data_IF_360076489553
#
_entry.id   IF_360076489553
#
_cell.length_a   1.000
_cell.length_b   1.000
_cell.length_c   1.000
_cell.angle_alpha   90.00
_cell.angle_beta   90.00
_cell.angle_gamma   90.00
#
_symmetry.space_group_name_H-M   'P 1'
#
loop_
_entity.id
_entity.type
_entity.pdbx_description
1 polymer ?
#
# COMPACT_ATOMS: atom_id res chain seq x y z
N UNK A 1 -16.12 -21.82 2.23
CA UNK A 1 -16.29 -20.34 2.69
C UNK A 1 -15.72 -19.22 2.82
N UNK A 2 -16.10 -17.90 2.92
CA UNK A 2 -16.00 -16.66 2.56
C UNK A 2 -14.55 -16.17 3.18
N UNK A 3 -13.53 -15.72 3.04
CA UNK A 3 -12.39 -15.25 3.58
C UNK A 3 -12.14 -13.68 2.99
N UNK A 4 -12.16 -12.94 4.45
CA UNK A 4 -11.67 -11.72 3.88
C UNK A 4 -10.26 -11.52 3.48
N UNK A 5 -9.59 -10.85 2.42
CA UNK A 5 -8.00 -10.23 2.42
C UNK A 5 -7.76 -9.50 2.22
N UNK A 6 -6.74 -8.79 3.52
CA UNK A 6 -6.14 -7.54 3.38
C UNK A 6 -5.02 -7.92 2.82
N UNK A 7 -4.16 -6.29 2.52
CA UNK A 7 -2.77 -6.69 2.02
C UNK A 7 -2.14 -5.19 2.83
N UNK A 8 -0.81 -5.07 2.18
CA UNK A 8 -0.48 -3.56 2.63
C UNK A 8 -0.86 -2.25 3.61
N UNK A 9 -1.77 -2.71 4.33
CA UNK A 9 -1.86 -1.95 5.44
C UNK A 9 -1.44 -0.97 6.50
N UNK A 10 0.57 -0.58 6.07
CA UNK A 10 0.69 0.15 6.64
C UNK A 10 0.42 1.18 7.28
N UNK A 11 0.36 0.08 8.80
CA UNK A 11 0.14 1.29 9.96
C UNK A 11 1.32 1.82 10.34
N UNK A 12 1.09 3.61 10.49
CA UNK A 12 2.33 4.26 10.27
C UNK A 12 2.81 5.50 9.09
N UNK A 13 2.24 5.05 7.86
CA UNK A 13 2.40 5.30 6.85
C UNK A 13 2.43 7.23 7.06
N UNK A 14 2.91 7.56 6.14
CA UNK A 14 3.22 9.00 5.73
C UNK A 14 3.61 9.86 7.17
N UNK A 15 4.75 9.27 7.50
CA UNK A 15 6.03 9.35 8.66
C UNK A 15 4.86 9.84 9.83
N UNK A 16 3.85 8.46 10.54
CA UNK A 16 3.21 8.07 11.37
C UNK A 16 2.19 9.52 11.19
N UNK A 17 1.46 9.99 10.12
CA UNK A 17 1.06 11.26 10.12
C UNK A 17 -0.84 10.54 10.90
N UNK A 18 -0.77 11.73 11.79
CA UNK A 18 -2.36 11.17 12.35
C UNK A 18 -3.24 11.48 11.10
N UNK A 19 -3.61 12.20 10.16
CA UNK A 19 -4.25 12.51 9.15
C UNK A 19 -4.47 11.62 8.47
N UNK A 20 -3.73 10.06 8.45
CA UNK A 20 -3.59 9.34 7.64
C UNK A 20 -4.08 8.20 8.58
N UNK A 21 -4.03 7.83 9.74
CA UNK A 21 -4.01 7.05 11.42
C UNK A 21 -5.65 7.07 10.95
N UNK A 22 -6.21 8.61 10.88
CA UNK A 22 -7.95 8.36 11.06
C UNK A 22 -8.32 8.09 9.84
N UNK A 23 -7.86 8.38 8.69
CA UNK A 23 -8.63 8.27 7.77
C UNK A 23 -8.46 6.75 7.21
N UNK A 24 -7.69 5.99 7.61
CA UNK A 24 -7.22 4.22 7.82
C UNK A 24 -8.34 3.34 8.62
N UNK A 25 -8.48 4.43 9.96
CA UNK A 25 -9.55 3.63 10.90
C UNK A 25 -10.85 3.99 10.45
N UNK A 26 -11.28 5.38 9.43
CA UNK A 26 -12.51 5.55 9.29
C UNK A 26 -12.87 4.23 7.85
N UNK A 27 -12.04 4.06 7.28
CA UNK A 27 -12.31 2.80 5.94
C UNK A 27 -12.89 1.55 6.84
N UNK A 28 -12.04 1.16 8.36
CA UNK A 28 -12.10 -0.04 9.33
C UNK A 28 -13.21 0.26 9.99
N UNK A 29 -13.85 1.06 10.57
CA UNK A 29 -14.86 1.54 11.49
C UNK A 29 -16.14 1.34 10.65
N UNK A 30 -15.60 1.62 9.45
CA UNK A 30 -17.19 2.17 8.75
C UNK A 30 -17.69 1.35 7.45
N UNK A 31 -16.56 0.55 6.78
CA UNK A 31 -16.81 -0.26 5.89
C UNK A 31 -16.63 -1.81 6.36
N UNK A 32 -15.08 -2.14 6.47
CA UNK A 32 -14.31 -3.28 6.90
C UNK A 32 -15.19 -4.08 7.86
N UNK A 33 -15.07 -4.01 9.19
CA UNK A 33 -15.44 -4.36 10.06
C UNK A 33 -17.30 -4.62 10.29
N UNK A 34 -17.66 -3.76 9.47
CA UNK A 34 -19.40 -3.88 9.35
C UNK A 34 -19.43 -4.78 8.40
N UNK A 35 -19.24 -5.01 7.06
CA UNK A 35 -18.68 -5.84 6.22
C UNK A 35 -19.08 -7.31 6.79
N UNK A 36 -17.49 -7.40 7.62
CA UNK A 36 -17.46 -8.95 7.96
C UNK A 36 -18.34 -9.43 8.80
N UNK A 37 -18.87 -8.44 9.63
CA UNK A 37 -20.44 -9.07 10.50
C UNK A 37 -21.29 -8.77 10.18
N UNK A 38 -22.19 -8.03 8.97
CA UNK A 38 -23.06 -8.53 8.22
C UNK A 38 -23.12 -9.64 7.06
N UNK A 39 -21.78 -10.17 6.96
CA UNK A 39 -21.91 -11.02 5.83
C UNK A 39 -21.33 -12.56 6.56
N UNK A 40 -21.24 -12.63 8.39
CA UNK A 40 -20.64 -13.64 9.08
C UNK A 40 -19.32 -13.72 8.45
N UNK A 41 -18.62 -13.13 8.07
CA UNK A 41 -17.05 -13.77 7.67
C UNK A 41 -16.40 -14.08 9.55
N UNK A 42 -15.59 -14.79 9.34
CA UNK A 42 -14.98 -15.04 10.68
C UNK A 42 -13.49 -15.75 10.28
N UNK A 43 -12.60 -15.26 8.85
CA UNK A 43 -11.31 -15.52 8.89
C UNK A 43 -10.77 -14.27 7.88
N UNK A 44 -9.74 -14.04 8.16
CA UNK A 44 -9.10 -13.04 7.69
C UNK A 44 -7.67 -13.40 7.16
N UNK A 45 -7.41 -13.39 6.14
CA UNK A 45 -5.85 -13.76 5.55
C UNK A 45 -5.26 -12.39 5.32
N UNK A 46 -4.03 -12.09 6.03
CA UNK A 46 -3.39 -10.19 5.33
C UNK A 46 -2.23 -10.85 4.62
N UNK A 47 -1.81 -10.80 3.91
CA UNK A 47 -0.79 -10.95 2.80
C UNK A 47 0.03 -10.04 2.76
N UNK A 48 0.43 -9.41 4.21
CA UNK A 48 1.70 -9.16 4.64
C UNK A 48 1.57 -7.61 4.67
N UNK A 49 2.89 -6.63 4.63
CA UNK A 49 3.08 -5.50 4.99
C UNK A 49 2.03 -4.62 5.92
N UNK A 50 2.25 -5.39 7.23
CA UNK A 50 0.97 -4.24 8.29
C UNK A 50 1.71 -3.23 8.85
N UNK A 51 2.92 -2.99 8.61
CA UNK A 51 3.50 -1.61 9.32
C UNK A 51 4.24 -0.98 8.11
N UNK A 52 4.24 0.22 7.82
CA UNK A 52 5.14 1.00 7.46
C UNK A 52 6.85 0.93 7.02
N UNK A 53 6.95 0.95 7.98
CA UNK A 53 8.38 1.13 8.17
C UNK A 53 8.98 -0.07 9.06
N UNK A 54 10.15 -0.54 8.58
CA UNK A 54 10.79 -2.03 9.36
C UNK A 54 11.33 -1.98 10.42
N UNK A 55 12.28 -0.77 11.08
CA UNK A 55 13.13 -0.59 11.63
C UNK A 55 12.45 -0.41 13.39
N UNK A 56 10.85 0.33 13.14
CA UNK A 56 10.58 0.91 14.25
C UNK A 56 9.33 1.75 14.00
N UNK A 57 8.51 1.65 14.83
CA UNK A 57 6.82 1.95 14.87
C UNK A 57 6.47 3.08 15.83
N UNK A 58 5.91 4.03 15.39
CA UNK A 58 5.67 5.43 16.70
C UNK A 58 4.66 4.37 17.51
N UNK A 59 4.50 4.91 18.96
CA UNK A 59 3.61 4.24 20.18
C UNK A 59 2.73 4.52 20.05
N UNK A 60 2.27 5.98 19.52
CA UNK A 60 0.84 5.62 19.15
C UNK A 60 0.16 5.04 18.38
N UNK A 61 0.64 5.15 17.14
CA UNK A 61 0.47 3.99 15.74
C UNK A 61 0.04 2.60 16.77
N UNK A 62 1.52 1.88 16.95
CA UNK A 62 1.31 1.18 17.98
C UNK A 62 -0.02 0.67 18.83
N UNK A 63 -0.14 1.45 19.79
CA UNK A 63 -1.68 1.41 20.37
C UNK A 63 -2.98 1.54 19.90
N UNK A 64 -2.78 2.53 18.63
CA UNK A 64 -4.05 2.52 17.82
C UNK A 64 -4.32 1.42 16.91
N UNK A 65 -2.99 0.68 16.61
CA UNK A 65 -2.95 -0.57 15.85
C UNK A 65 -3.91 -1.66 16.49
N UNK A 66 -3.33 -2.13 18.11
CA UNK A 66 -3.34 -2.88 19.21
C UNK A 66 -5.15 -2.72 19.21
N UNK A 67 -5.70 -1.53 19.73
CA UNK A 67 -6.87 -1.31 20.40
C UNK A 67 -7.97 -1.29 19.34
N UNK A 68 -7.60 -0.61 17.68
CA UNK A 68 -9.00 -0.44 17.08
C UNK A 68 -8.69 -1.00 16.34
N UNK A 69 -7.70 -2.12 15.50
CA UNK A 69 -7.83 -3.13 14.90
C UNK A 69 -7.25 -4.66 15.36
N UNK A 70 -6.58 -4.81 15.96
CA UNK A 70 -6.38 -6.21 16.50
C UNK A 70 -7.00 -6.80 17.93
N UNK A 71 -7.73 -5.67 18.73
CA UNK A 71 -8.67 -6.03 20.00
C UNK A 71 -9.81 -6.09 19.33
N UNK A 72 -10.13 -5.93 18.06
CA UNK A 72 -11.84 -6.03 17.15
C UNK A 72 -11.48 -7.29 16.63
N UNK A 73 -10.41 -7.83 15.98
CA UNK A 73 -10.38 -8.94 15.74
C UNK A 73 -10.50 -9.85 16.57
N UNK A 74 -10.39 -9.69 17.55
CA UNK A 74 -10.47 -11.21 18.54
C UNK A 74 -11.68 -10.92 19.43
N UNK A 75 -11.91 -9.59 19.50
CA UNK A 75 -13.67 -9.35 20.33
C UNK A 75 -14.23 -10.34 19.22
N UNK A 76 -14.27 -10.17 18.15
CA UNK A 76 -15.36 -10.35 17.04
C UNK A 76 -15.20 -12.19 16.45
N UNK A 77 -13.82 -12.54 17.08
CA UNK A 77 -13.88 -14.14 17.04
C UNK A 77 -13.01 -14.46 15.68
N UNK A 78 -12.04 -13.55 14.95
CA UNK A 78 -12.17 -13.46 13.66
C UNK A 78 -10.55 -13.85 13.84
N UNK A 79 -10.47 -15.73 12.98
CA UNK A 79 -9.42 -16.20 12.56
C UNK A 79 -8.73 -15.91 12.11
N UNK A 80 -7.36 -15.64 12.38
CA UNK A 80 -6.50 -14.24 11.75
C UNK A 80 -5.02 -15.09 11.51
N UNK A 81 -4.90 -14.69 9.81
CA UNK A 81 -3.41 -15.40 9.37
C UNK A 81 -3.07 -14.38 8.30
N UNK A 82 -1.67 -14.17 8.80
CA UNK A 82 -0.71 -13.19 8.23
C UNK A 82 0.68 -13.82 8.21
N UNK A 83 0.13 -13.08 6.40
CA UNK A 83 1.87 -13.51 5.90
C UNK A 83 2.64 -12.24 6.66
N UNK A 84 3.99 -12.47 6.64
CA UNK A 84 5.08 -11.74 6.59
C UNK A 84 5.51 -10.84 5.35
N UNK A 85 5.38 -9.49 5.29
CA UNK A 85 5.90 -8.52 4.10
C UNK A 85 7.00 -7.95 3.84
N UNK A 86 7.71 -7.60 3.25
CA UNK A 86 9.04 -6.52 2.98
C UNK A 86 8.99 -5.37 3.76
N UNK A 87 7.93 -4.83 4.39
CA UNK A 87 7.86 -4.01 5.46
C UNK A 87 7.66 -3.91 7.20
N UNK A 88 7.61 -5.71 7.36
CA UNK A 88 7.27 -6.01 8.40
C UNK A 88 8.55 -6.52 9.12
N UNK A 89 9.95 -6.91 8.32
CA UNK A 89 10.89 -7.52 8.54
C UNK A 89 12.17 -6.43 9.06
N UNK A 90 12.55 -6.79 10.14
CA UNK A 90 13.82 -5.61 10.46
C UNK A 90 15.19 -5.75 9.71
N UNK A 91 15.47 -7.09 9.62
CA UNK A 91 16.29 -7.27 8.53
C UNK A 91 16.28 -7.89 6.79
N UNK A 92 16.33 -7.24 6.16
CA UNK A 92 16.38 -7.78 4.51
C UNK A 92 16.38 -9.21 4.25
N UNK A 93 17.39 -9.91 5.27
CA UNK A 93 17.57 -11.27 4.62
C UNK A 93 17.06 -12.17 5.44
N UNK A 94 16.04 -12.05 6.38
CA UNK A 94 15.52 -13.04 7.70
C UNK A 94 13.84 -12.30 7.73
N UNK A 95 13.20 -13.16 7.42
CA UNK A 95 11.49 -12.94 8.09
C UNK A 95 11.64 -13.32 9.96
N UNK A 96 12.57 -13.48 10.79
CA UNK A 96 12.49 -14.16 11.73
C UNK A 96 13.03 -12.84 13.04
N UNK A 97 12.85 -11.88 12.39
CA UNK A 97 12.91 -10.80 13.36
C UNK A 97 11.63 -9.84 12.80
N UNK A 98 11.14 -9.99 13.21
CA UNK A 98 9.71 -9.01 12.60
C UNK A 98 8.92 -8.19 13.48
N UNK A 99 8.07 -7.21 12.68
CA UNK A 99 7.11 -6.32 14.08
C UNK A 99 5.68 -6.98 14.26
N UNK A 100 5.42 -8.10 13.33
CA UNK A 100 3.99 -8.66 13.36
C UNK A 100 4.04 -9.28 14.93
N UNK A 101 5.03 -10.47 15.00
CA UNK A 101 5.13 -11.26 16.25
C UNK A 101 5.19 -10.25 17.43
N UNK A 102 5.78 -9.08 17.34
CA UNK A 102 5.86 -8.10 18.84
C UNK A 102 4.41 -7.71 18.73
N UNK A 103 3.85 -7.08 17.30
CA UNK A 103 2.61 -6.55 17.87
C UNK A 103 1.47 -6.95 17.90
N UNK A 104 1.21 -8.42 17.50
CA UNK A 104 0.34 -8.89 17.28
C UNK A 104 0.04 -9.83 18.29
N UNK A 105 0.31 -9.80 19.27
CA UNK A 105 0.01 -10.95 20.40
C UNK A 105 -0.87 -10.48 21.50
N UNK A 106 -1.59 -11.56 21.20
CA UNK A 106 -3.08 -11.94 21.80
C UNK A 106 -3.43 -11.61 23.43
N UNK A 107 -3.78 -11.16 24.48
CA UNK A 107 -4.03 -10.40 25.40
C UNK A 107 -4.52 -11.56 26.59
N UNK A 108 -4.80 -12.91 26.59
CA UNK A 108 -5.18 -13.72 27.06
C UNK A 108 -3.86 -15.05 27.04
N UNK A 109 -3.30 -15.23 25.47
CA UNK A 109 -2.85 -16.13 24.49
C UNK A 109 -3.78 -17.06 24.27
N UNK A 110 -5.20 -16.59 24.24
CA UNK A 110 -6.23 -17.49 23.15
C UNK A 110 -6.46 -16.43 21.87
N UNK A 111 -6.55 -17.10 20.88
CA UNK A 111 -6.62 -16.60 19.81
C UNK A 111 -5.19 -16.01 19.08
N UNK A 112 -4.37 -16.54 19.17
CA UNK A 112 -2.83 -15.41 18.76
C UNK A 112 -3.31 -16.41 17.17
N UNK A 113 -2.85 -14.96 16.14
CA UNK A 113 -2.92 -14.84 15.15
C UNK A 113 -1.92 -15.85 14.51
N UNK A 114 -2.38 -17.45 13.71
CA UNK A 114 -1.43 -17.49 12.51
C UNK A 114 -0.36 -16.44 12.15
N UNK A 115 0.54 -16.55 12.15
CA UNK A 115 2.20 -16.06 11.98
C UNK A 115 2.78 -16.98 10.71
N UNK A 116 2.95 -16.33 9.68
CA UNK A 116 3.52 -17.28 8.41
C UNK A 116 5.13 -16.28 7.75
N UNK A 117 6.16 -16.57 8.44
CA UNK A 117 7.51 -16.55 8.67
C UNK A 117 7.54 -17.58 7.36
N UNK A 118 7.77 -18.92 7.27
CA UNK A 118 8.16 -19.66 6.39
C UNK A 118 6.58 -19.93 5.33
N UNK A 119 7.12 -20.63 4.24
CA UNK A 119 5.92 -21.32 3.13
C UNK A 119 5.15 -22.58 4.20
N UNK A 120 3.93 -22.50 3.92
CA UNK A 120 2.94 -23.15 4.62
C UNK A 120 1.67 -23.37 4.09
N UNK A 121 1.65 -24.79 3.58
CA UNK A 121 0.01 -25.41 3.27
C UNK A 121 -0.91 -25.04 4.20
N UNK A 122 -1.95 -24.57 4.49
CA UNK A 122 -3.24 -24.47 4.93
C UNK A 122 -4.14 -24.83 4.49
N UNK A 123 -5.01 -25.47 4.78
CA UNK A 123 -6.12 -26.17 4.51
C UNK A 123 -7.43 -25.06 5.00
N UNK A 124 -8.23 -24.37 4.23
CA UNK A 124 -9.46 -23.99 4.64
C UNK A 124 -10.68 -24.51 3.78
N UNK A 125 -11.49 -24.54 4.87
CA UNK A 125 -12.97 -25.39 3.87
C UNK A 125 -12.97 -26.61 3.03
N UNK A 126 -11.66 -27.39 2.86
CA UNK A 126 -11.38 -28.44 2.15
C UNK A 126 -10.30 -27.86 1.13
N UNK A 127 -10.17 -26.82 0.91
CA UNK A 127 -9.17 -26.32 -0.67
C UNK A 127 -7.76 -25.97 0.61
N UNK A 128 -7.02 -26.48 -0.13
CA UNK A 128 -6.07 -26.28 0.29
C UNK A 128 -4.99 -25.04 -0.31
N UNK A 129 -4.59 -24.02 0.60
CA UNK A 129 -3.77 -22.48 0.10
C UNK A 129 -2.56 -22.78 1.00
N UNK A 130 -1.77 -22.63 -0.03
CA UNK A 130 -0.02 -22.03 0.12
C UNK A 130 0.15 -20.83 0.38
N UNK A 131 0.31 -20.86 1.87
CA UNK A 131 0.46 -19.35 2.15
C UNK A 131 2.55 -19.07 1.91
N UNK A 132 2.75 -18.10 1.49
CA UNK A 132 3.60 -17.89 0.72
C UNK A 132 4.48 -16.29 1.30
N UNK A 133 5.28 -16.39 2.82
CA UNK A 133 5.73 -14.76 2.90
C UNK A 133 6.49 -14.44 2.47
N UNK A 134 6.85 -13.15 2.36
CA UNK A 134 7.62 -12.24 1.30
C UNK A 134 9.49 -13.09 1.66
N UNK A 135 9.93 -13.83 -0.08
CA UNK A 135 10.86 -14.34 -0.36
C UNK A 135 12.39 -13.82 -0.11
N UNK A 136 13.23 -14.15 1.00
CA UNK A 136 14.51 -13.53 1.26
C UNK A 136 15.74 -14.53 1.24
N UNK A 137 16.73 -14.00 1.08
CA UNK A 137 18.06 -14.79 1.11
C UNK A 137 17.94 -15.94 1.96
N UNK A 138 17.54 -16.13 2.80
CA UNK A 138 17.38 -16.99 4.28
C UNK A 138 16.53 -17.81 3.55
N UNK A 139 15.13 -18.01 3.30
CA UNK A 139 14.04 -18.43 3.18
C UNK A 139 13.75 -19.23 1.65
N UNK A 140 15.12 -18.59 0.88
CA UNK A 140 14.43 -18.77 -0.67
C UNK A 140 14.98 -19.96 -1.60
N UNK A 141 15.61 -21.12 -0.97
CA UNK A 141 15.57 -22.20 -1.24
C UNK A 141 14.09 -23.28 -1.02
N UNK A 142 13.90 -22.55 0.63
CA UNK A 142 12.54 -23.76 0.83
C UNK A 142 11.33 -22.63 0.08
N UNK A 143 11.08 -21.78 0.00
CA UNK A 143 10.06 -21.28 -1.02
C UNK A 143 9.73 -21.85 -2.12
N UNK A 144 10.74 -21.74 -3.32
CA UNK A 144 10.91 -22.19 -4.44
C UNK A 144 10.87 -23.91 -4.26
N UNK A 145 11.15 -24.44 -3.48
CA UNK A 145 10.80 -26.26 -3.10
C UNK A 145 9.63 -26.02 -2.75
N UNK A 146 9.01 -25.03 -1.90
CA UNK A 146 7.49 -25.27 -1.64
C UNK A 146 6.48 -24.39 -2.77
N UNK A 147 7.12 -23.94 -3.47
CA UNK A 147 6.13 -23.61 -4.87
C UNK A 147 5.69 -24.09 -6.10
N UNK A 148 7.23 -25.03 -6.06
CA UNK A 148 7.13 -26.18 -7.16
C UNK A 148 6.59 -27.57 -6.38
N UNK A 149 6.41 -27.90 -5.18
CA UNK A 149 6.00 -29.42 -4.21
C UNK A 149 5.01 -29.22 -3.97
N UNK A 150 4.28 -27.86 -3.29
CA UNK A 150 3.39 -27.81 -2.12
C UNK A 150 1.77 -28.35 -3.02
N UNK A 151 0.92 -29.21 -2.03
CA UNK A 151 -0.24 -29.78 -2.51
C UNK A 151 -1.29 -28.45 -2.43
N UNK A 152 -1.25 -27.85 -3.29
CA UNK A 152 -2.17 -26.51 -3.54
C UNK A 152 -2.43 -26.09 -4.35
N UNK A 153 -3.83 -25.89 -4.72
CA UNK A 153 -4.08 -25.26 -6.09
C UNK A 153 -4.23 -23.79 -5.74
N UNK A 154 -4.57 -23.18 -5.14
CA UNK A 154 -4.44 -21.31 -4.81
C UNK A 154 -3.23 -21.52 -3.87
N UNK A 155 -2.11 -20.30 -4.68
CA UNK A 155 -1.15 -19.20 -3.43
C UNK A 155 -1.97 -18.21 -3.38
N UNK A 156 -1.52 -18.06 -2.11
CA UNK A 156 -1.68 -16.54 -1.19
C UNK A 156 -0.56 -16.15 -0.87
N UNK A 157 0.37 -14.97 -1.32
CA UNK A 157 1.62 -14.57 -0.89
C UNK A 157 1.74 -13.26 -0.86
N UNK A 158 3.04 -12.68 -0.78
CA UNK A 158 3.48 -11.37 -0.80
C UNK A 158 4.94 -11.33 -1.79
N UNK A 159 4.40 -11.43 -2.82
CA UNK A 159 5.16 -11.04 -3.97
C UNK A 159 5.76 -10.15 -4.87
N UNK A 160 7.27 -10.41 -5.18
CA UNK A 160 7.72 -8.94 -5.98
C UNK A 160 8.22 -9.91 -7.46
N UNK A 161 7.17 -9.54 -8.64
CA UNK A 161 7.32 -10.61 -9.82
C UNK A 161 7.60 -9.19 -10.70
N UNK A 162 8.30 -9.65 -11.82
CA UNK A 162 8.43 -9.03 -12.63
C UNK A 162 7.25 -8.95 -13.94
N UNK A 163 6.53 -7.76 -14.55
CA UNK A 163 5.53 -8.17 -15.45
C UNK A 163 4.74 -6.79 -15.59
N UNK A 164 4.78 -6.79 -14.06
CA UNK A 164 3.38 -6.28 -13.52
C UNK A 164 3.64 -4.70 -13.10
N UNK A 165 2.23 -3.77 -13.09
CA UNK A 165 2.34 -2.81 -12.57
C UNK A 165 2.29 -2.35 -11.07
N UNK A 166 3.61 -1.49 -11.20
CA UNK A 166 3.68 -1.03 -9.33
C UNK A 166 2.68 0.29 -9.48
N UNK A 167 2.48 1.07 -10.37
CA UNK A 167 1.82 2.12 -10.68
C UNK A 167 1.55 2.55 -11.95
N UNK A 168 0.45 3.07 -12.14
CA UNK A 168 0.29 3.57 -13.59
C UNK A 168 0.93 3.33 -14.77
N UNK A 169 2.11 4.28 -14.99
CA UNK A 169 2.98 4.36 -15.55
C UNK A 169 4.29 3.42 -15.14
N UNK A 170 4.27 2.68 -14.26
CA UNK A 170 5.90 1.92 -13.71
C UNK A 170 5.36 0.29 -13.73
N UNK A 171 6.14 -0.16 -14.59
CA UNK A 171 6.45 -2.05 -14.71
C UNK A 171 7.31 -2.45 -13.77
N UNK A 172 6.88 -3.05 -13.32
CA UNK A 172 8.12 -4.13 -12.34
C UNK A 172 9.01 -4.71 -13.31
N UNK A 173 10.34 -4.17 -13.61
CA UNK A 173 11.52 -5.09 -13.98
C UNK A 173 12.39 -5.98 -13.75
N UNK A 174 12.45 -5.85 -12.35
CA UNK A 174 12.99 -6.71 -11.65
C UNK A 174 12.58 -7.94 -10.69
N UNK A 175 12.60 -8.69 -9.90
CA UNK A 175 11.85 -9.30 -9.04
C UNK A 175 11.80 -10.63 -9.93
N UNK A 176 11.02 -11.31 -9.13
CA UNK A 176 10.97 -12.81 -9.56
C UNK A 176 10.06 -13.29 -11.09
N UNK A 177 10.41 -14.16 -11.78
CA UNK A 177 9.90 -14.13 -13.10
C UNK A 177 8.59 -14.97 -12.63
N UNK A 178 7.57 -14.35 -13.33
CA UNK A 178 5.88 -15.10 -12.75
C UNK A 178 5.58 -16.74 -12.83
N UNK A 179 6.59 -17.17 -13.73
CA UNK A 179 6.31 -18.65 -14.16
C UNK A 179 7.16 -19.64 -12.67
N UNK A 180 7.14 -18.91 -11.87
CA UNK A 180 7.35 -19.62 -10.28
C UNK A 180 5.86 -19.92 -9.86
N UNK A 181 4.99 -19.34 -9.90
CA UNK A 181 3.89 -18.98 -9.62
C UNK A 181 2.99 -20.05 -10.60
N UNK A 182 3.43 -20.44 -11.65
CA UNK A 182 2.65 -20.70 -13.05
C UNK A 182 1.32 -21.75 -12.87
N UNK A 183 2.04 -23.01 -11.69
CA UNK A 183 1.49 -24.63 -11.58
C UNK A 183 -0.11 -24.14 -10.72
N UNK A 184 -0.17 -23.17 -10.04
CA UNK A 184 -1.32 -23.00 -9.21
C UNK A 184 -2.40 -22.17 -10.37
N UNK A 185 -3.68 -22.88 -9.91
CA UNK A 185 -4.83 -22.15 -10.69
C UNK A 185 -4.61 -20.36 -10.74
N UNK A 186 -4.99 -20.16 -8.87
CA UNK A 186 -5.11 -18.74 -8.80
C UNK A 186 -3.67 -18.29 -7.98
N UNK A 187 -3.35 -17.28 -8.26
CA UNK A 187 -2.18 -16.94 -7.12
C UNK A 187 -2.58 -15.48 -6.61
N UNK A 188 -2.64 -14.98 -5.31
CA UNK A 188 -3.32 -13.79 -5.15
C UNK A 188 -2.15 -13.24 -3.91
N UNK A 189 -2.01 -11.85 -4.42
CA UNK A 189 -0.59 -11.41 -3.62
C UNK A 189 -1.42 -10.04 -3.65
N UNK A 190 -0.14 -9.67 -2.35
CA UNK A 190 -0.13 -8.10 -1.60
C UNK A 190 1.07 -7.72 -2.32
N UNK A 191 1.78 -6.57 -1.97
CA UNK A 191 2.85 -5.63 -2.43
C UNK A 191 2.91 -4.66 -3.34
N UNK A 192 2.22 -4.58 -4.35
CA UNK A 192 1.52 -3.64 -5.36
C UNK A 192 0.27 -3.32 -4.69
N UNK A 193 0.36 -1.20 -4.84
CA UNK A 193 -0.60 -1.34 -3.79
C UNK A 193 -1.61 -0.65 -4.82
N UNK A 194 -1.51 -0.66 -6.52
CA UNK A 194 -2.25 -0.75 -7.79
C UNK A 194 -2.83 -2.08 -7.95
N UNK A 195 -3.91 -2.48 -7.99
CA UNK A 195 -4.45 -3.49 -8.47
C UNK A 195 -4.13 -4.10 -9.99
N UNK A 196 -3.76 -5.16 -10.28
CA UNK A 196 -3.29 -5.59 -11.31
C UNK A 196 -3.62 -7.06 -11.81
N UNK A 197 -4.03 -7.62 -12.73
CA UNK A 197 -3.74 -9.00 -12.91
C UNK A 197 -3.53 -9.34 -14.09
N UNK A 198 -3.17 -10.78 -14.67
CA UNK A 198 -2.84 -11.55 -15.51
C UNK A 198 -3.90 -12.73 -15.64
N UNK A 199 -5.18 -12.59 -15.13
CA UNK A 199 -5.85 -13.77 -14.72
C UNK A 199 -5.72 -14.70 -14.36
N UNK A 200 -4.15 -14.79 -13.74
CA UNK A 200 -3.45 -16.37 -12.87
C UNK A 200 -2.89 -15.41 -11.64
N UNK A 201 -2.48 -14.01 -11.96
CA UNK A 201 -1.79 -13.38 -10.55
C UNK A 201 -2.90 -12.30 -10.57
N UNK A 202 -3.29 -12.16 -9.28
CA UNK A 202 -4.06 -10.97 -9.06
C UNK A 202 -3.11 -9.93 -7.69
N UNK A 203 -2.92 -8.89 -8.13
CA UNK A 203 -2.32 -8.12 -6.92
C UNK A 203 -3.40 -7.09 -6.30
N UNK A 204 -4.25 -7.70 -5.27
CA UNK A 204 -5.12 -6.77 -4.49
C UNK A 204 -5.45 -5.15 -4.42
N UNK A 205 -4.30 -4.66 -4.66
CA UNK A 205 -3.48 -3.61 -4.06
C UNK A 205 -4.16 -3.30 -2.73
N UNK A 206 -3.79 -1.83 -2.47
CA UNK A 206 -4.33 -1.10 -0.86
C UNK A 206 -5.62 -1.37 -0.83
N UNK A 207 -5.77 -1.04 0.43
CA UNK A 207 -7.38 -0.67 0.66
C UNK A 207 -7.84 0.63 0.80
N UNK A 208 -7.21 1.47 0.78
CA UNK A 208 -7.23 3.19 0.88
C UNK A 208 -5.77 3.71 0.44
N UNK A 209 -6.10 5.23 -0.37
CA UNK A 209 -5.06 5.78 -0.95
C UNK A 209 -3.65 6.39 0.35
N UNK A 210 -2.83 6.43 -0.11
CA UNK A 210 -1.31 6.08 0.79
C UNK A 210 -0.57 7.83 -0.03
N UNK A 211 -0.57 7.78 -1.01
CA UNK A 211 0.88 8.35 -2.21
C UNK A 211 -0.49 9.41 -2.90
N UNK A 212 0.34 10.34 -3.71
CA UNK A 212 -0.62 10.74 -4.86
C UNK A 212 -0.48 9.89 -5.86
N UNK A 213 0.16 8.35 -6.35
CA UNK A 213 -0.02 7.93 -7.32
C UNK A 213 -1.80 7.02 -7.20
N UNK A 214 -1.92 6.94 -6.23
CA UNK A 214 -2.99 6.25 -5.69
C UNK A 214 -4.35 7.08 -6.15
N UNK A 215 -4.09 8.66 -6.49
CA UNK A 215 -5.43 9.13 -6.24
C UNK A 215 -6.24 8.81 -8.08
N UNK A 216 -7.42 8.58 -7.55
CA UNK A 216 -8.32 8.06 -8.78
C UNK A 216 -8.27 6.45 -9.02
N UNK A 217 -7.42 5.76 -8.02
CA UNK A 217 -7.24 4.41 -7.94
C UNK A 217 -8.28 3.78 -7.17
N UNK A 218 -8.86 3.03 -7.49
CA UNK A 218 -9.90 2.17 -6.78
C UNK A 218 -9.74 1.01 -5.67
N UNK A 219 -9.66 1.66 -4.32
CA UNK A 219 -9.70 1.11 -3.24
C UNK A 219 -10.29 -0.13 -2.32
N UNK A 220 -10.20 -0.31 -1.94
CA UNK A 220 -11.01 -1.38 -1.09
C UNK A 220 -10.44 -2.73 -0.33
N UNK A 221 -11.16 -4.28 0.03
CA UNK A 221 -10.56 -5.06 0.14
C UNK A 221 -11.27 -6.12 -0.44
N UNK A 222 -10.81 -7.42 -0.43
CA UNK A 222 -11.43 -8.69 -1.10
C UNK A 222 -11.74 -9.82 0.07
N UNK A 223 -13.04 -10.47 -0.45
CA UNK A 223 -13.51 -11.23 -0.09
C UNK A 223 -13.39 -12.56 -0.91
N UNK A 224 -12.52 -13.47 -0.55
CA UNK A 224 -12.10 -14.48 -1.58
C UNK A 224 -13.33 -16.02 -0.95
N UNK A 225 -13.59 -16.64 -1.98
CA UNK A 225 -14.54 -17.60 -2.02
C UNK A 225 -13.69 -19.35 -2.01
N UNK A 226 -13.81 -20.23 -1.26
CA UNK A 226 -13.03 -21.07 -0.98
C UNK A 226 -13.71 -22.17 -2.21
N UNK A 227 -14.78 -22.10 -2.56
CA UNK A 227 -15.52 -22.62 -3.32
C UNK A 227 -15.49 -22.73 -4.70
N UNK A 228 -15.33 -21.26 -5.01
CA UNK A 228 -15.44 -20.76 -6.63
C UNK A 228 -13.98 -20.27 -6.93
N UNK A 229 -13.22 -20.17 -6.06
CA UNK A 229 -11.78 -19.73 -5.86
C UNK A 229 -11.52 -18.16 -6.34
N UNK A 230 -12.48 -17.57 -6.35
CA UNK A 230 -12.57 -15.98 -6.97
C UNK A 230 -12.86 -15.09 -5.88
N UNK A 231 -12.32 -13.54 -6.34
CA UNK A 231 -12.27 -12.93 -5.31
C UNK A 231 -13.50 -11.33 -5.50
N UNK A 232 -14.56 -11.56 -4.63
CA UNK A 232 -15.42 -10.19 -4.56
C UNK A 232 -14.46 -8.97 -4.51
N UNK A 233 -14.22 -8.07 -5.27
CA UNK A 233 -13.74 -6.74 -4.65
C UNK A 233 -14.78 -5.59 -3.71
N UNK A 234 -14.80 -5.30 -2.55
CA UNK A 234 -15.54 -4.64 -1.79
C UNK A 234 -14.46 -3.21 -1.85
N UNK A 235 -15.67 -2.38 -2.14
CA UNK A 235 -14.78 -0.80 -2.57
C UNK A 235 -15.18 -0.08 -1.45
N UNK A 236 -13.61 0.51 -1.06
CA UNK A 236 -13.90 1.51 0.16
C UNK A 236 -14.13 2.99 -0.98
N UNK A 237 -15.17 3.64 -0.20
CA UNK A 237 -15.89 4.96 -0.77
C UNK A 237 -14.69 5.86 -0.42
N UNK A 238 -14.01 5.97 0.64
CA UNK A 238 -13.63 7.18 0.98
C UNK A 238 -11.84 7.32 0.40
N UNK A 239 -12.11 8.61 -0.15
CA UNK A 239 -10.65 8.94 -0.32
C UNK A 239 -10.00 10.37 0.12
N UNK A 240 -8.97 10.34 0.12
CA UNK A 240 -7.75 11.87 0.75
C UNK A 240 -7.48 12.58 -0.09
N UNK A 241 -7.17 11.98 -1.05
CA UNK A 241 -6.70 13.11 -2.10
C UNK A 241 -7.66 13.76 -3.24
N UNK A 242 -7.73 14.90 -3.54
CA UNK A 242 -8.81 15.48 -4.95
C UNK A 242 -7.63 16.62 -5.48
N UNK A 243 -7.76 16.44 -6.90
CA UNK A 243 -6.94 17.27 -8.21
C UNK A 243 -8.16 18.11 -8.26
N UNK A 244 -7.96 19.53 -8.27
CA UNK A 244 -8.88 20.56 -8.73
C UNK A 244 -8.06 20.96 -10.25
N UNK A 245 -9.21 21.39 -10.96
CA UNK A 245 -8.74 21.75 -12.40
C UNK A 245 -9.35 23.21 -12.63
N UNK A 246 -8.45 24.55 -12.12
CA UNK A 246 -9.02 25.46 -12.62
C UNK A 246 -9.00 26.34 -14.03
N UNK A 247 -10.37 26.16 -14.44
CA UNK A 247 -10.08 27.60 -15.66
C UNK A 247 -11.37 27.75 -15.77
N UNK A 248 -10.99 29.64 -15.61
CA UNK A 248 -11.90 30.41 -16.07
C UNK A 248 -12.25 30.91 -17.29
N UNK A 249 -12.06 30.39 -18.44
CA UNK A 249 -12.61 30.61 -19.67
C UNK A 249 -14.26 30.35 -19.41
N UNK A 250 -15.03 29.04 -19.31
CA UNK A 250 -16.19 29.46 -19.27
C UNK A 250 -16.70 29.02 -18.10
N UNK A 251 -16.27 28.89 -16.87
CA UNK A 251 -16.81 28.58 -15.89
C UNK A 251 -16.54 29.91 -14.86
N UNK A 252 -17.63 30.20 -14.04
CA UNK A 252 -17.66 30.82 -12.67
C UNK A 252 -17.16 30.00 -11.08
N UNK A 253 -16.51 30.54 -11.02
CA UNK A 253 -16.29 29.68 -9.27
C UNK A 253 -17.01 30.12 -8.32
N UNK A 254 -17.46 31.35 -8.16
CA UNK A 254 -18.22 32.20 -6.99
C UNK A 254 -18.55 31.41 -6.18
N UNK A 255 -19.95 30.46 -7.53
CA UNK A 255 -20.53 29.52 -6.45
C UNK A 255 -20.26 27.76 -6.75
N UNK A 256 -18.93 27.65 -7.57
CA UNK A 256 -18.55 26.33 -6.92
C UNK A 256 -18.64 25.55 -5.75
N UNK A 257 -18.57 23.66 -5.82
CA UNK A 257 -19.28 23.73 -4.50
C UNK A 257 -17.93 23.15 -4.51
N UNK A 258 -17.60 23.30 -2.93
CA UNK A 258 -16.32 23.10 -2.49
C UNK A 258 -16.88 21.65 -1.15
N UNK A 259 -17.65 21.53 -1.22
CA UNK A 259 -17.56 20.22 -0.06
C UNK A 259 -17.19 18.90 0.07
N UNK A 260 -16.50 18.67 -1.02
CA UNK A 260 -15.93 17.56 -1.16
C UNK A 260 -14.45 17.68 -1.65
N UNK A 261 -13.64 18.75 -1.10
CA UNK A 261 -13.00 19.17 -0.86
C UNK A 261 -12.40 19.29 0.74
N UNK A 262 -13.58 19.25 1.54
CA UNK A 262 -13.15 18.93 2.83
C UNK A 262 -12.73 17.59 3.48
N UNK A 263 -11.79 18.34 4.32
CA UNK A 263 -10.57 17.27 4.90
C UNK A 263 -9.84 16.31 3.58
N UNK A 264 -9.74 17.39 2.79
CA UNK A 264 -8.66 16.20 1.54
C UNK A 264 -6.93 17.14 1.12
N UNK A 265 -6.23 16.34 0.88
CA UNK A 265 -4.67 17.21 0.31
C UNK A 265 -5.08 17.08 -1.19
N UNK A 266 -5.07 18.78 -1.50
CA UNK A 266 -5.79 19.10 -2.91
C UNK A 266 -4.38 19.63 -3.35
N UNK A 267 -4.57 18.94 -5.02
CA UNK A 267 -3.77 20.09 -5.76
C UNK A 267 -4.47 20.51 -6.65
N UNK A 268 -4.43 21.50 -6.82
CA UNK A 268 -5.32 23.31 -7.70
C UNK A 268 -4.85 23.11 -8.96
N UNK A 269 -4.52 23.05 -9.60
CA UNK A 269 -4.16 23.18 -11.47
C UNK A 269 -4.32 24.08 -11.93
N UNK A 270 -4.00 24.98 -12.52
CA UNK A 270 -4.33 25.93 -12.88
C UNK A 270 -3.74 26.34 -14.45
N UNK A 271 -4.98 25.73 -14.78
CA UNK A 271 -5.02 25.59 -16.27
C UNK A 271 -5.17 27.14 -17.71
N UNK A 272 -6.32 28.16 -16.56
CA UNK A 272 -6.38 29.18 -17.56
C UNK A 272 -6.69 30.50 -16.22
N UNK A 273 -6.31 31.18 -15.96
CA UNK A 273 -6.85 32.32 -14.51
C UNK A 273 -6.64 33.65 -15.35
N UNK A 274 -7.97 34.06 -15.44
CA UNK A 274 -8.25 35.32 -16.67
C UNK A 274 -8.82 36.42 -15.32
N UNK A 275 -9.79 35.90 -14.62
CA UNK A 275 -10.08 36.57 -13.38
C UNK A 275 -9.31 36.40 -12.14
N UNK A 276 -8.23 36.83 -11.79
CA UNK A 276 -7.13 36.91 -10.38
C UNK A 276 -8.43 36.96 -9.45
N UNK A 277 -8.59 37.83 -9.75
CA UNK A 277 -10.41 38.31 -8.24
C UNK A 277 -10.87 36.88 -7.99
N UNK A 278 -11.52 36.69 -9.06
CA UNK A 278 -12.58 35.08 -8.86
C UNK A 278 -11.46 34.01 -8.34
N UNK A 279 -10.21 33.76 -8.80
CA UNK A 279 -9.38 32.80 -8.15
C UNK A 279 -8.83 32.96 -6.56
N UNK A 280 -8.78 34.04 -6.36
CA UNK A 280 -8.23 34.62 -4.97
C UNK A 280 -9.59 34.35 -4.36
N UNK A 281 -10.91 34.63 -4.50
CA UNK A 281 -11.96 34.27 -3.81
C UNK A 281 -12.21 32.97 -3.69
N UNK A 282 -11.86 32.09 -4.54
CA UNK A 282 -11.95 30.10 -4.75
C UNK A 282 -11.04 29.99 -3.17
N UNK A 283 -9.88 30.72 -3.22
CA UNK A 283 -9.03 30.43 -2.37
C UNK A 283 -8.75 30.68 -1.07
N UNK A 284 -9.65 31.98 -0.79
CA UNK A 284 -10.38 32.09 0.02
C UNK A 284 -11.35 31.42 1.17
N UNK A 285 -12.08 31.26 -0.42
CA UNK A 285 -13.54 29.56 0.37
C UNK A 285 -12.78 28.44 0.51
N UNK A 286 -11.48 28.11 0.43
CA UNK A 286 -10.98 26.79 0.53
C UNK A 286 -10.21 26.77 1.66
N UNK A 287 -9.95 27.70 2.03
CA UNK A 287 -9.23 28.37 3.04
C UNK A 287 -10.02 28.34 4.30
N UNK A 288 -11.45 28.72 4.14
CA UNK A 288 -11.84 29.75 5.31
C UNK A 288 -12.85 29.19 5.55
N UNK A 289 -13.45 28.30 4.64
CA UNK A 289 -14.82 27.56 4.42
C UNK A 289 -14.90 26.22 4.76
N UNK A 290 -14.10 25.41 4.69
CA UNK A 290 -13.78 24.23 5.03
C UNK A 290 -12.66 23.57 5.06
N UNK A 291 -11.95 22.81 6.31
CA UNK A 291 -11.00 22.32 6.74
C UNK A 291 -9.96 21.49 5.28
N UNK A 292 -9.31 21.97 4.71
CA UNK A 292 -8.06 21.60 3.86
C UNK A 292 -6.40 20.78 4.79
N UNK A 293 -6.71 19.68 4.39
CA UNK A 293 -4.99 18.99 5.01
C UNK A 293 -3.94 19.99 4.04
N UNK A 294 -3.95 20.36 3.62
CA UNK A 294 -2.68 20.86 2.17
C UNK A 294 -3.50 21.26 0.80
N UNK A 295 -3.24 22.11 0.42
CA UNK A 295 -3.99 22.85 -0.67
C UNK A 295 -2.33 23.36 -1.45
N UNK A 296 -1.91 22.42 -2.74
CA UNK A 296 -0.74 23.00 -3.15
C UNK A 296 -1.26 23.25 -4.88
N UNK A 297 -1.03 24.85 -5.01
CA UNK A 297 -1.07 25.37 -6.64
C UNK A 297 0.01 24.97 -7.47
N UNK A 298 -0.73 24.64 -8.50
CA UNK A 298 0.19 24.65 -9.64
C UNK A 298 -0.08 25.34 -11.27
N UNK A 299 0.48 26.11 -11.38
CA UNK A 299 0.42 27.15 -12.18
C UNK A 299 1.05 26.53 -13.92
N UNK A 300 2.19 25.85 -13.64
CA UNK A 300 2.65 25.42 -14.77
C UNK A 300 2.14 23.97 -14.67
N UNK A 301 2.05 23.58 -16.24
CA UNK A 301 1.70 21.86 -16.28
C UNK A 301 3.29 21.09 -16.60
N UNK A 302 4.61 21.53 -17.13
CA UNK A 302 6.04 21.11 -16.95
C UNK A 302 5.79 20.41 -15.64
N UNK A 303 5.61 21.04 -14.72
CA UNK A 303 5.59 21.01 -13.14
C UNK A 303 4.35 19.35 -12.86
N UNK A 304 3.73 18.81 -13.58
CA UNK A 304 2.44 17.90 -13.18
C UNK A 304 3.20 16.91 -13.72
N UNK A 305 4.37 16.73 -14.45
CA UNK A 305 4.64 15.45 -14.66
C UNK A 305 5.91 14.91 -13.46
N UNK A 306 6.60 16.19 -13.25
CA UNK A 306 7.87 16.23 -12.02
C UNK A 306 7.26 15.88 -10.83
N UNK A 307 5.99 16.51 -10.25
CA UNK A 307 5.65 16.29 -9.20
C UNK A 307 5.14 15.18 -8.75
N UNK A 308 4.55 14.44 -9.85
CA UNK A 308 3.92 13.34 -9.69
C UNK A 308 5.00 12.30 -8.94
N UNK A 309 6.07 11.92 -9.46
CA UNK A 309 7.33 11.70 -9.28
C UNK A 309 8.35 11.54 -7.96
N UNK A 310 8.28 12.78 -7.75
CA UNK A 310 9.39 13.30 -6.47
C UNK A 310 8.11 12.98 -5.10
N UNK A 311 7.08 13.62 -5.01
CA UNK A 311 6.90 13.42 -3.80
C UNK A 311 6.20 12.03 -3.20
N UNK A 312 6.27 10.88 -4.32
CA UNK A 312 6.05 9.89 -3.83
C UNK A 312 7.17 8.72 -4.22
N UNK A 313 8.48 8.90 -4.61
CA UNK A 313 9.59 8.25 -4.94
C UNK A 313 10.49 8.51 -3.56
N UNK A 314 10.15 9.79 -2.82
CA UNK A 314 10.74 9.55 -1.50
C UNK A 314 10.19 8.98 -0.50
N UNK A 315 8.71 8.49 -0.63
CA UNK A 315 8.49 8.07 0.45
C UNK A 315 8.04 5.92 0.37
N UNK A 316 8.00 5.67 -1.05
CA UNK A 316 7.92 4.45 -1.36
C UNK A 316 8.43 3.31 -1.76
N UNK A 317 9.48 3.83 -1.30
CA UNK A 317 11.04 2.94 -2.32
C UNK A 317 11.86 2.26 -1.45
N UNK A 318 11.11 1.08 -0.85
CA UNK A 318 12.62 -0.25 -0.90
C UNK A 318 14.09 0.08 -1.50
N UNK A 319 13.87 0.46 -2.44
CA UNK A 319 14.99 0.92 -3.18
C UNK A 319 15.56 1.93 -3.82
N UNK A 320 15.48 3.16 -2.56
CA UNK A 320 16.04 4.49 -2.85
C UNK A 320 16.74 4.61 -4.15
N UNK A 321 17.85 3.54 -4.37
CA UNK A 321 18.97 3.62 -5.02
C UNK A 321 18.25 2.88 -6.56
N UNK A 322 17.52 2.17 -6.40
CA UNK A 322 17.08 1.68 -8.08
C UNK A 322 16.06 2.76 -8.63
N UNK A 323 15.09 3.25 -7.73
CA UNK A 323 14.27 4.44 -8.28
C UNK A 323 15.13 5.75 -8.82
N UNK A 324 15.93 6.02 -7.76
CA UNK A 324 16.59 6.83 -8.40
C UNK A 324 17.85 6.86 -9.31
N UNK A 325 18.28 5.41 -9.94
CA UNK A 325 19.28 5.22 -10.77
C UNK A 325 18.15 4.80 -12.02
N UNK A 326 16.77 4.60 -12.14
CA UNK A 326 15.55 4.39 -13.06
C UNK A 326 15.27 5.97 -13.40
N UNK A 327 14.87 7.20 -12.84
CA UNK A 327 14.81 8.38 -13.01
C UNK A 327 16.21 9.04 -13.37
N UNK A 328 17.36 8.61 -12.58
CA UNK A 328 18.95 9.32 -13.53
C UNK A 328 18.68 8.74 -14.97
N UNK A 329 18.20 7.74 -15.30
CA UNK A 329 17.91 6.65 -17.04
C UNK A 329 17.01 7.46 -17.80
N UNK A 330 16.11 8.03 -16.97
CA UNK A 330 14.88 8.82 -18.06
C UNK A 330 15.40 10.35 -17.80
N UNK A 331 16.32 11.04 -17.50
CA UNK A 331 16.46 12.72 -17.64
C UNK A 331 16.95 12.93 -18.82
N UNK A 332 16.37 13.65 -19.92
CA UNK A 332 16.72 14.29 -20.82
C UNK A 332 17.65 15.22 -20.96
N UNK A 333 18.95 14.79 -20.32
CA UNK A 333 20.15 15.58 -20.13
C UNK A 333 21.57 14.94 -20.44
N UNK A 334 22.23 15.59 -21.31
CA UNK A 334 23.56 15.57 -21.70
C UNK A 334 25.12 15.02 -20.83
N UNK A 335 24.74 14.19 -19.86
CA UNK A 335 25.43 14.27 -18.06
C UNK A 335 26.11 12.54 -18.56
N UNK A 336 27.10 12.46 -18.41
CA UNK A 336 27.33 11.19 -17.84
C UNK A 336 26.45 10.28 -16.74
N UNK A 337 25.42 9.70 -17.24
CA UNK A 337 24.30 8.95 -16.41
C UNK A 337 24.95 8.14 -15.20
N UNK A 338 26.10 7.41 -15.85
CA UNK A 338 27.17 6.25 -14.71
C UNK A 338 27.75 6.91 -13.58
N UNK A 339 28.39 8.29 -14.31
CA UNK A 339 29.11 9.04 -13.07
C UNK A 339 27.89 9.45 -12.05
N UNK A 340 26.76 9.78 -12.33
CA UNK A 340 25.56 10.40 -11.81
C UNK A 340 24.96 9.64 -10.68
N UNK A 341 24.99 8.37 -11.51
CA UNK A 341 24.25 7.16 -10.03
C UNK A 341 25.51 6.36 -9.01
N UNK A 342 26.98 6.28 -9.46
CA UNK A 342 27.63 6.17 -8.67
C UNK A 342 27.60 7.43 -7.45
N UNK A 343 27.72 8.72 -8.15
CA UNK A 343 27.83 9.69 -6.87
C UNK A 343 26.50 10.02 -6.10
N UNK A 344 25.55 9.70 -6.67
CA UNK A 344 24.27 9.44 -5.97
C UNK A 344 24.27 8.60 -4.77
N UNK A 345 24.57 7.09 -5.28
CA UNK A 345 25.05 6.08 -4.61
C UNK A 345 25.81 6.40 -3.39
N UNK A 346 26.98 6.76 -3.31
CA UNK A 346 27.95 6.86 -2.45
C UNK A 346 27.91 7.96 -1.82
N UNK A 347 26.80 9.00 -1.98
CA UNK A 347 26.06 10.06 -1.21
C UNK A 347 25.02 9.20 -0.08
N UNK A 348 24.20 8.43 -0.98
CA UNK A 348 23.27 7.29 -0.33
C UNK A 348 24.05 6.89 0.98
N UNK A 349 25.09 6.26 0.44
CA UNK A 349 25.39 5.13 1.56
C UNK A 349 26.21 6.30 2.56
N UNK A 350 26.78 6.95 2.82
CA UNK A 350 26.91 8.13 3.46
C UNK A 350 25.95 8.66 4.65
N UNK A 351 25.14 9.08 4.24
CA UNK A 351 23.99 9.51 4.58
C UNK A 351 23.47 8.17 5.99
N UNK A 352 23.12 7.07 5.33
CA UNK A 352 22.94 5.91 6.02
C UNK A 352 23.99 5.51 7.03
N UNK A 353 25.45 6.31 6.83
CA UNK A 353 26.70 5.81 7.64
C UNK A 353 26.20 6.73 8.87
N UNK A 354 25.58 8.05 8.61
CA UNK A 354 25.33 9.12 9.25
C UNK A 354 24.49 8.97 10.68
N UNK A 355 23.44 8.20 10.16
CA UNK A 355 22.57 8.09 11.18
C UNK A 355 22.46 7.04 11.79
N UNK A 356 23.51 5.87 11.74
CA UNK A 356 23.90 4.89 12.20
C UNK A 356 24.77 5.63 13.74
N UNK A 357 24.96 6.95 13.82
CA UNK A 357 26.20 7.43 14.83
C UNK A 357 25.61 8.16 16.00
N UNK A 358 24.21 8.66 15.88
CA UNK A 358 23.71 8.88 16.92
C UNK A 358 22.69 8.01 18.07
#
# INVERSE_FOLDING_TARGET
MKIALLNDTHFGARNDSNIFDEYFYKFYDNVFFPYLKENNIKTLIHLGDIVDRRKFINYKIAHNFKHKFMDRLWQEKIDTHILIGNHDIYYRNTNKVNAVKSLCTAPDGENEPFIYEDPKVVEFDGLNILMMPWINPENESHCLEMLNTANADVCMGHFDLNGFRMMDAMVQKHGYDKSIVSRFEKTYSGHFHHKNDDGQVFYLGSQYEMTWSDYNNQKGFHVFDTETREVEFIKNPYTIFKKLVYDDTDKNYDKFDITDYNQKFIKLVVANKRDHQMFDRLLDRLYNEISVHELKIIEDYSDLSHTNVSDDVAEGSEDTITLVNDYVDQLPVDLDKDKLKIMIKEMYIEAQDTEVKD
#
